data_IF_390540539559
#
_entry.id   IF_390540539559
#
_cell.length_a   1.000
_cell.length_b   1.000
_cell.length_c   1.000
_cell.angle_alpha   90.00
_cell.angle_beta   90.00
_cell.angle_gamma   90.00
#
_symmetry.space_group_name_H-M   'P 1'
#
loop_
_entity.id
_entity.type
_entity.pdbx_description
1 polymer ?
#
# COMPACT_ATOMS: atom_id res chain seq x y z
N UNK A 1 -69.85 -13.25 -46.02
CA UNK A 1 -70.91 -14.89 -45.81
C UNK A 1 -69.93 -15.39 -46.82
N UNK A 2 -69.10 -16.22 -46.46
CA UNK A 2 -69.10 -17.13 -44.41
C UNK A 2 -67.33 -17.19 -44.52
N UNK A 3 -66.83 -17.34 -43.21
CA UNK A 3 -66.92 -17.97 -42.06
C UNK A 3 -66.22 -19.46 -41.86
N UNK A 4 -65.70 -19.84 -41.66
CA UNK A 4 -65.34 -20.97 -40.97
C UNK A 4 -64.71 -22.09 -41.49
N UNK A 5 -63.68 -23.36 -41.42
CA UNK A 5 -62.80 -22.72 -39.78
C UNK A 5 -62.35 -24.26 -39.86
N UNK A 6 -61.24 -24.66 -38.59
CA UNK A 6 -60.78 -25.71 -38.26
C UNK A 6 -59.64 -26.86 -39.23
N UNK A 7 -58.60 -26.42 -38.89
CA UNK A 7 -57.58 -26.69 -37.31
C UNK A 7 -57.13 -28.40 -37.30
N UNK A 8 -56.38 -28.50 -36.91
CA UNK A 8 -55.32 -29.73 -36.44
C UNK A 8 -55.24 -30.89 -37.13
N UNK A 9 -53.56 -31.16 -36.97
CA UNK A 9 -53.47 -32.09 -36.93
C UNK A 9 -52.78 -32.87 -38.18
N UNK A 10 -51.20 -33.62 -38.47
CA UNK A 10 -50.87 -34.55 -37.79
C UNK A 10 -49.20 -34.57 -38.25
N UNK A 11 -48.38 -34.13 -37.24
CA UNK A 11 -46.89 -35.71 -37.43
C UNK A 11 -46.53 -36.01 -38.28
N UNK A 12 -45.36 -35.71 -39.08
CA UNK A 12 -44.04 -36.70 -39.12
C UNK A 12 -43.26 -35.96 -39.69
N UNK A 13 -42.25 -35.60 -39.59
CA UNK A 13 -40.71 -36.69 -39.21
C UNK A 13 -40.18 -36.64 -40.43
N UNK A 14 -38.76 -35.50 -40.33
CA UNK A 14 -37.62 -36.05 -40.71
C UNK A 14 -36.63 -34.52 -40.98
N UNK A 15 -35.81 -34.29 -40.06
CA UNK A 15 -34.04 -34.21 -40.10
C UNK A 15 -33.41 -34.34 -41.31
N UNK A 16 -32.58 -33.04 -41.21
CA UNK A 16 -31.42 -32.59 -40.91
C UNK A 16 -30.97 -31.47 -40.49
N UNK A 17 -29.56 -31.83 -39.48
CA UNK A 17 -28.89 -30.80 -39.02
C UNK A 17 -28.35 -30.33 -39.37
N UNK A 18 -28.14 -28.77 -38.92
CA UNK A 18 -27.89 -27.49 -39.20
C UNK A 18 -26.66 -27.52 -37.67
N UNK A 19 -25.52 -28.15 -37.96
CA UNK A 19 -24.45 -28.21 -37.20
C UNK A 19 -24.26 -26.94 -36.24
N UNK A 20 -24.92 -26.89 -35.07
CA UNK A 20 -24.87 -25.99 -34.11
C UNK A 20 -22.86 -25.79 -33.93
N UNK A 21 -22.82 -24.43 -34.64
CA UNK A 21 -21.91 -23.41 -34.06
C UNK A 21 -21.63 -23.79 -32.30
N UNK A 22 -21.46 -24.40 -31.46
CA UNK A 22 -21.48 -24.26 -30.16
C UNK A 22 -20.17 -23.19 -29.73
N UNK A 23 -21.06 -21.96 -30.09
CA UNK A 23 -19.73 -20.69 -29.30
C UNK A 23 -20.29 -21.11 -27.63
N UNK A 24 -19.33 -22.10 -26.96
CA UNK A 24 -19.92 -21.97 -25.57
C UNK A 24 -20.04 -21.08 -25.18
N UNK A 25 -21.07 -20.68 -24.82
CA UNK A 25 -21.54 -18.75 -23.79
C UNK A 25 -20.36 -19.23 -22.56
N UNK A 26 -19.15 -18.60 -22.51
CA UNK A 26 -18.38 -18.74 -20.99
C UNK A 26 -19.19 -17.37 -20.70
N UNK A 27 -20.23 -17.40 -19.83
CA UNK A 27 -20.63 -16.49 -19.13
C UNK A 27 -19.71 -15.84 -18.15
N UNK A 28 -18.54 -15.33 -18.53
CA UNK A 28 -17.53 -14.83 -17.25
C UNK A 28 -18.01 -13.60 -17.07
N UNK A 29 -18.90 -13.86 -15.82
CA UNK A 29 -19.35 -12.81 -14.85
C UNK A 29 -18.50 -12.92 -14.09
N UNK A 30 -17.21 -11.91 -14.55
CA UNK A 30 -16.59 -10.86 -13.71
C UNK A 30 -17.33 -9.98 -12.98
N UNK A 31 -17.53 -10.35 -11.57
CA UNK A 31 -17.90 -9.49 -10.66
C UNK A 31 -16.24 -8.47 -10.49
N UNK A 32 -16.06 -7.47 -11.53
CA UNK A 32 -14.93 -6.70 -11.78
C UNK A 32 -15.83 -6.01 -10.11
N UNK A 33 -15.21 -6.60 -8.97
CA UNK A 33 -14.97 -5.94 -7.80
C UNK A 33 -13.58 -4.84 -7.91
N UNK A 34 -14.47 -3.68 -8.48
CA UNK A 34 -13.21 -2.76 -9.15
C UNK A 34 -12.57 -2.07 -7.26
N UNK A 35 -11.96 -3.02 -6.94
CA UNK A 35 -11.10 -1.92 -6.31
C UNK A 35 -10.42 -0.83 -6.30
N UNK A 36 -11.34 0.22 -6.45
CA UNK A 36 -10.62 1.64 -6.55
C UNK A 36 -10.30 1.72 -5.17
N UNK A 37 -8.52 1.55 -5.22
CA UNK A 37 -7.68 1.88 -4.76
C UNK A 37 -7.76 3.26 -4.61
N UNK A 38 -8.53 4.41 -3.57
CA UNK A 38 -8.60 5.74 -3.40
C UNK A 38 -7.06 5.76 -2.46
N UNK A 39 -6.18 6.43 -3.50
CA UNK A 39 -4.84 6.49 -2.49
C UNK A 39 -5.64 8.61 -1.84
N UNK A 40 -5.50 7.68 -0.65
CA UNK A 40 -5.59 9.59 0.01
C UNK A 40 -4.31 10.00 0.23
N UNK A 41 -4.18 11.16 -0.10
CA UNK A 41 -3.26 12.51 0.31
C UNK A 41 -3.50 12.04 2.15
N UNK A 42 -1.81 11.97 2.58
CA UNK A 42 -1.30 11.62 3.41
C UNK A 42 -1.89 12.01 4.88
N UNK A 43 -2.58 13.71 4.61
CA UNK A 43 -3.32 14.71 5.39
C UNK A 43 -4.57 13.34 5.88
N UNK A 44 -5.24 12.40 4.62
CA UNK A 44 -6.41 11.90 5.47
C UNK A 44 -6.14 10.46 5.77
N UNK A 45 -5.02 10.19 5.95
CA UNK A 45 -5.04 8.89 5.90
C UNK A 45 -5.17 7.91 7.22
N UNK A 46 -5.64 6.97 7.46
CA UNK A 46 -6.02 6.69 9.17
C UNK A 46 -4.33 6.74 9.74
N UNK A 47 -3.63 6.44 9.20
CA UNK A 47 -2.19 6.37 9.67
C UNK A 47 -0.81 7.58 9.31
N UNK A 48 -1.31 8.80 10.16
CA UNK A 48 -0.47 10.07 9.76
C UNK A 48 1.02 10.11 9.89
N UNK A 49 1.61 10.62 9.04
CA UNK A 49 2.93 10.99 8.66
C UNK A 49 3.72 12.01 8.45
N UNK A 50 4.33 12.35 9.43
CA UNK A 50 5.06 13.50 9.10
C UNK A 50 6.91 13.41 9.39
N UNK A 51 7.20 14.13 8.14
CA UNK A 51 8.98 13.58 7.63
C UNK A 51 9.53 14.78 7.90
N UNK A 52 10.79 14.41 8.68
CA UNK A 52 11.22 15.24 9.03
C UNK A 52 12.73 15.15 8.37
N UNK A 53 13.42 16.70 7.85
CA UNK A 53 14.53 16.88 7.36
C UNK A 53 15.65 16.58 8.27
N UNK A 54 16.87 15.75 7.46
CA UNK A 54 17.74 15.08 8.73
C UNK A 54 19.05 15.83 8.08
N UNK A 55 19.76 17.10 8.83
CA UNK A 55 21.50 16.79 8.44
C UNK A 55 21.85 16.64 9.84
N UNK A 56 22.92 15.98 9.40
CA UNK A 56 24.37 15.11 10.65
C UNK A 56 25.53 15.98 10.35
N UNK A 57 26.43 16.31 11.33
CA UNK A 57 27.45 17.18 10.76
C UNK A 57 28.73 16.00 10.56
N UNK A 58 29.57 16.61 9.92
CA UNK A 58 30.53 15.54 9.28
C UNK A 58 31.09 15.36 10.14
N UNK A 59 31.64 13.52 10.32
CA UNK A 59 32.36 12.95 11.21
C UNK A 59 31.61 13.04 12.54
N UNK A 60 30.81 13.23 12.45
CA UNK A 60 29.43 12.69 13.65
C UNK A 60 28.61 11.90 14.04
N UNK A 61 28.44 10.86 14.86
CA UNK A 61 27.39 10.35 15.15
C UNK A 61 26.15 10.45 15.56
N UNK A 62 24.72 10.86 15.59
CA UNK A 62 24.62 11.57 16.24
C UNK A 62 22.62 10.70 16.08
N UNK A 63 21.80 10.97 17.12
CA UNK A 63 20.49 10.43 16.79
C UNK A 63 19.46 11.66 16.10
N UNK A 64 19.13 11.10 15.08
CA UNK A 64 18.07 11.92 14.22
C UNK A 64 16.83 11.39 14.24
N UNK A 65 15.33 12.29 14.88
CA UNK A 65 14.04 11.88 13.96
C UNK A 65 13.75 11.61 12.47
N UNK A 66 13.40 10.44 12.35
CA UNK A 66 13.47 11.15 10.66
C UNK A 66 11.44 10.89 10.29
N UNK A 67 10.76 10.48 11.08
CA UNK A 67 9.63 10.79 11.18
C UNK A 67 8.69 10.24 11.88
N UNK A 68 7.45 11.54 12.15
CA UNK A 68 6.71 11.09 13.72
C UNK A 68 5.28 10.47 12.66
N UNK A 69 4.88 9.20 13.51
CA UNK A 69 3.46 8.50 12.87
C UNK A 69 2.29 8.78 13.90
N UNK A 70 1.21 8.86 13.33
CA UNK A 70 0.04 8.91 14.47
C UNK A 70 -0.87 7.68 13.70
N UNK A 71 -1.37 7.37 14.95
CA UNK A 71 -2.88 6.13 14.69
C UNK A 71 -3.54 7.09 14.98
N UNK A 72 -4.59 7.20 14.01
CA UNK A 72 -5.87 7.98 13.60
C UNK A 72 -7.00 7.17 13.40
N UNK A 73 -6.79 5.80 13.68
CA UNK A 73 -7.47 4.33 14.18
C UNK A 73 -8.27 4.67 15.58
N UNK A 74 -9.33 4.03 15.12
CA UNK A 74 -9.88 4.54 16.88
C UNK A 74 -9.73 3.14 17.82
N UNK A 75 -8.74 2.37 17.01
CA UNK A 75 -8.30 1.16 18.30
C UNK A 75 -6.36 1.23 18.14
N UNK A 76 -6.46 1.05 18.80
CA UNK A 76 -4.76 0.71 18.94
C UNK A 76 -4.07 -0.01 17.64
N UNK A 77 -2.81 0.13 17.22
CA UNK A 77 -2.15 -0.55 16.23
C UNK A 77 -0.59 -1.02 16.51
N UNK A 78 -0.12 -1.94 16.03
CA UNK A 78 1.24 -2.76 16.30
C UNK A 78 2.41 -1.93 14.97
N UNK A 79 2.96 -1.60 15.46
CA UNK A 79 3.95 -1.05 14.66
C UNK A 79 5.43 -1.89 13.71
N UNK A 80 5.74 -2.20 12.94
CA UNK A 80 6.72 -2.38 12.27
C UNK A 80 7.70 -1.57 11.32
N UNK A 81 8.68 -1.81 11.88
CA UNK A 81 9.71 -0.23 11.06
C UNK A 81 11.15 -0.97 10.31
N UNK A 82 11.84 -0.73 9.54
CA UNK A 82 12.84 -0.82 8.60
C UNK A 82 12.96 0.26 8.11
N UNK A 83 14.62 0.83 8.01
CA UNK A 83 14.96 1.59 7.87
C UNK A 83 16.22 1.23 6.92
N UNK A 84 16.17 1.69 5.72
CA UNK A 84 17.26 1.22 4.73
C UNK A 84 17.71 2.46 3.67
N UNK A 85 19.41 2.42 3.69
CA UNK A 85 19.93 3.21 3.34
C UNK A 85 20.08 2.56 1.92
N UNK A 86 20.59 3.60 0.87
CA UNK A 86 20.57 3.20 -0.29
C UNK A 86 22.56 2.50 -0.83
N UNK A 87 22.36 0.94 -1.35
CA UNK A 87 23.27 0.38 -1.26
C UNK A 87 24.45 0.50 -1.41
N UNK A 88 24.97 2.01 -1.86
CA UNK A 88 26.44 2.68 -2.40
C UNK A 88 26.58 3.31 -1.21
N UNK A 89 25.71 3.32 -0.06
CA UNK A 89 25.80 4.00 0.70
C UNK A 89 27.31 4.09 2.05
N UNK A 90 28.24 4.55 1.48
CA UNK A 90 29.19 4.52 2.22
C UNK A 90 29.84 5.68 3.28
N UNK A 91 28.79 6.78 3.04
CA UNK A 91 29.34 8.32 3.57
C UNK A 91 27.87 8.13 4.78
N UNK A 92 27.01 8.31 4.11
CA UNK A 92 25.77 8.06 5.86
C UNK A 92 25.10 6.33 5.95
N UNK A 93 25.38 6.53 6.77
CA UNK A 93 25.60 5.04 7.91
C UNK A 93 24.00 4.75 8.77
N UNK A 94 23.05 4.25 9.07
CA UNK A 94 21.94 3.88 9.63
C UNK A 94 22.42 2.89 10.59
N UNK A 95 23.29 3.17 12.16
CA UNK A 95 23.36 1.96 12.92
C UNK A 95 22.78 1.39 13.17
N UNK A 96 21.81 1.92 13.89
CA UNK A 96 20.38 1.84 14.78
C UNK A 96 18.83 2.83 14.30
N UNK A 97 18.24 1.50 14.92
CA UNK A 97 16.81 2.39 14.97
C UNK A 97 15.94 1.92 15.83
N UNK A 98 15.31 3.31 16.74
CA UNK A 98 14.50 3.18 17.80
C UNK A 98 13.20 3.64 17.18
N UNK A 99 11.58 2.24 17.52
CA UNK A 99 10.70 2.93 17.37
C UNK A 99 9.60 2.43 17.98
N UNK A 100 8.58 2.98 18.43
CA UNK A 100 7.05 2.63 19.36
C UNK A 100 6.89 1.01 18.44
N UNK A 101 7.21 0.35 19.06
CA UNK A 101 6.37 -1.05 18.74
C UNK A 101 4.58 -1.26 18.58
N UNK A 102 3.90 -0.18 19.06
CA UNK A 102 2.63 0.06 18.99
C UNK A 102 2.46 1.54 19.37
N UNK A 103 1.32 2.32 18.95
CA UNK A 103 0.43 3.41 19.25
C UNK A 103 -0.98 2.96 19.53
N UNK A 104 -1.57 3.65 20.66
CA UNK A 104 -3.29 3.63 20.71
C UNK A 104 -3.90 4.72 20.25
N UNK A 105 -4.85 4.57 19.83
CA UNK A 105 -5.65 5.47 19.19
C UNK A 105 -5.37 6.89 19.61
N UNK A 106 -4.99 7.86 18.33
CA UNK A 106 -4.82 9.11 18.48
C UNK A 106 -3.41 9.71 18.93
N UNK A 107 -2.62 8.42 19.53
CA UNK A 107 -0.99 8.53 19.93
C UNK A 107 -0.07 8.57 18.39
N UNK A 108 0.74 9.75 18.99
CA UNK A 108 1.85 9.59 17.99
C UNK A 108 3.29 9.35 18.72
N UNK A 109 3.74 8.45 17.90
CA UNK A 109 5.38 7.91 18.25
C UNK A 109 6.51 8.42 17.20
N UNK A 110 7.81 9.03 17.55
CA UNK A 110 8.75 9.01 16.94
C UNK A 110 9.31 7.87 15.93
N UNK A 111 10.39 7.73 14.61
CA UNK A 111 10.80 7.09 13.99
C UNK A 111 12.15 8.16 14.51
N UNK A 112 13.30 7.17 15.48
CA UNK A 112 14.69 7.84 16.00
C UNK A 112 15.42 6.81 14.98
N UNK A 113 17.17 7.08 14.78
CA UNK A 113 17.84 6.77 13.87
C UNK A 113 19.24 7.31 14.36
N UNK A 114 19.84 5.95 14.92
CA UNK A 114 21.41 6.70 15.19
C UNK A 114 22.35 6.94 13.87
N UNK A 115 22.70 7.59 13.29
CA UNK A 115 23.30 8.02 12.13
C UNK A 115 24.44 8.34 11.86
N UNK A 116 24.94 7.94 11.56
CA UNK A 116 26.89 8.18 11.51
C UNK A 116 27.12 8.45 9.81
N UNK A 117 27.79 9.84 10.03
CA UNK A 117 28.21 10.79 9.01
C UNK A 117 29.76 10.79 8.86
N UNK A 118 30.67 10.22 7.38
CA UNK A 118 31.58 10.44 7.40
C UNK A 118 32.01 11.79 6.93
N UNK A 119 33.80 12.22 6.19
CA UNK A 119 33.36 13.42 5.77
C UNK A 119 33.22 13.86 4.48
N UNK A 120 32.05 13.62 4.45
CA UNK A 120 31.23 14.26 2.67
C UNK A 120 30.23 15.07 3.17
N UNK A 121 29.61 15.87 2.40
CA UNK A 121 28.80 16.95 2.39
C UNK A 121 27.60 16.90 1.20
N UNK A 122 27.28 15.25 0.69
CA UNK A 122 25.86 14.77 -0.18
C UNK A 122 25.09 14.12 1.00
N UNK A 123 23.95 14.59 0.19
CA UNK A 123 22.48 13.50 0.70
C UNK A 123 22.23 12.45 -0.11
N UNK A 124 21.90 11.80 0.81
CA UNK A 124 21.68 10.28 0.49
C UNK A 124 20.25 10.09 0.94
N UNK A 125 19.57 9.10 0.17
CA UNK A 125 18.17 9.15 0.25
C UNK A 125 18.21 7.04 1.19
N UNK A 126 17.27 7.72 2.00
CA UNK A 126 16.68 7.14 3.17
C UNK A 126 15.31 6.75 3.35
N UNK A 127 14.82 5.38 2.87
CA UNK A 127 13.92 4.67 2.90
C UNK A 127 13.51 4.00 4.45
N UNK A 128 12.03 4.50 4.57
CA UNK A 128 11.51 3.82 5.84
C UNK A 128 10.39 3.32 5.59
N UNK A 129 10.54 1.91 5.49
CA UNK A 129 9.44 1.03 5.15
C UNK A 129 8.12 0.43 6.73
N UNK A 130 7.61 1.41 6.53
CA UNK A 130 6.19 1.08 8.19
C UNK A 130 5.33 0.24 7.67
N UNK A 131 5.20 -0.68 9.09
CA UNK A 131 4.09 -1.40 8.70
C UNK A 131 3.27 -0.95 10.31
N UNK A 132 1.67 -0.67 9.82
CA UNK A 132 0.74 -0.78 11.24
C UNK A 132 -0.25 -1.70 10.74
N UNK A 133 -0.66 -2.11 11.98
CA UNK A 133 -1.60 -3.42 11.63
C UNK A 133 -2.50 -3.28 13.22
N UNK A 134 -3.69 -3.26 13.02
CA UNK A 134 -4.71 -3.36 14.48
C UNK A 134 -6.20 -3.80 13.94
N UNK A 135 -6.86 -4.33 14.75
CA UNK A 135 -8.56 -4.07 14.68
C UNK A 135 -8.90 -4.93 13.57
N UNK A 136 -7.56 -5.90 12.47
CA UNK A 136 -8.57 -6.79 11.04
C UNK A 136 -7.86 -5.68 9.79
N UNK A 137 -7.59 -4.60 10.22
CA UNK A 137 -6.43 -3.99 9.30
C UNK A 137 -4.73 -4.19 9.28
N UNK A 138 -4.43 -3.69 8.04
CA UNK A 138 -2.91 -3.57 7.95
C UNK A 138 -2.67 -2.30 7.20
N UNK A 139 -1.60 -1.76 7.15
CA UNK A 139 -0.90 -0.40 6.03
C UNK A 139 -0.10 -0.75 6.03
N UNK A 140 0.67 -0.58 5.00
CA UNK A 140 2.22 -0.87 4.81
C UNK A 140 2.57 0.94 3.87
N UNK A 141 3.82 1.60 4.31
CA UNK A 141 3.68 2.89 3.76
C UNK A 141 5.26 2.81 3.55
N UNK A 142 6.12 2.82 2.81
CA UNK A 142 7.16 3.11 2.56
C UNK A 142 6.85 4.74 2.06
N UNK A 143 8.39 5.33 2.84
CA UNK A 143 8.82 6.82 3.10
C UNK A 143 9.90 6.97 2.73
N UNK A 144 10.41 7.68 1.37
CA UNK A 144 11.72 8.07 0.87
C UNK A 144 11.99 9.76 1.79
N UNK A 145 13.04 9.88 2.61
CA UNK A 145 13.72 11.03 2.50
C UNK A 145 14.80 10.92 2.59
N UNK A 146 15.39 12.77 1.98
CA UNK A 146 16.72 13.04 2.07
C UNK A 146 17.02 13.21 3.52
N UNK A 147 18.22 12.66 3.62
CA UNK A 147 19.64 12.86 4.96
C UNK A 147 21.15 13.32 4.14
N UNK A 148 21.10 14.73 5.14
CA UNK A 148 22.50 15.00 4.48
C UNK A 148 23.60 15.02 5.80
N UNK A 149 24.93 14.82 5.21
CA UNK A 149 25.62 15.09 5.93
C UNK A 149 26.64 16.64 5.92
N UNK A 150 26.80 17.39 6.68
CA UNK A 150 26.89 19.28 6.77
C UNK A 150 28.07 19.23 7.34
#
# INVERSE_FOLDING_TARGET
MNLGSVSVALCALALSMTLVAQTGAVTSMSAGRSIEVAVADDEDAFVGIDVQSVEVERNATENVTLLTVENRFDHSVDLDVVVTGAEDNQRLNVTAVDAPKSLNSGERGSVVATVECANATTAEMLTVALSASGGGTSVKLPRDMNAQCV
#
